data_IF_856535167231
#
_entry.id   IF_856535167231
#
_cell.length_a   1.000
_cell.length_b   1.000
_cell.length_c   1.000
_cell.angle_alpha   90.00
_cell.angle_beta   90.00
_cell.angle_gamma   90.00
#
_symmetry.space_group_name_H-M   'P 1'
#
loop_
_entity.id
_entity.type
_entity.pdbx_description
1 polymer ?
#
# COMPACT_ATOMS: atom_id res chain seq x y z
N UNK A 1 -19.68 -6.21 20.76
CA UNK A 1 -18.39 -5.51 19.81
C UNK A 1 -18.54 -5.22 18.90
N UNK A 2 -19.22 -3.99 17.84
CA UNK A 2 -19.36 -4.01 16.84
C UNK A 2 -17.87 -3.87 16.28
N UNK A 3 -16.94 -4.56 15.34
CA UNK A 3 -16.11 -4.39 14.66
C UNK A 3 -16.14 -3.22 13.84
N UNK A 4 -15.59 -1.96 14.27
CA UNK A 4 -15.40 -0.86 13.70
C UNK A 4 -14.45 -1.31 12.37
N UNK A 5 -15.42 -1.42 11.09
CA UNK A 5 -14.84 -1.70 9.98
C UNK A 5 -14.25 -0.29 9.70
N UNK A 6 -13.27 0.16 10.12
CA UNK A 6 -12.63 1.35 9.37
C UNK A 6 -12.43 1.51 7.49
N UNK A 7 -13.60 2.41 7.46
CA UNK A 7 -14.09 3.04 6.28
C UNK A 7 -12.60 3.24 5.74
N UNK A 8 -11.84 3.18 5.20
CA UNK A 8 -10.41 3.62 4.47
C UNK A 8 -10.57 5.07 3.35
N UNK A 9 -11.60 4.94 3.07
CA UNK A 9 -12.52 6.08 2.17
C UNK A 9 -11.57 6.15 0.75
N UNK A 10 -10.89 5.29 0.18
CA UNK A 10 -9.58 5.31 -0.66
C UNK A 10 -10.67 5.77 -1.98
N UNK A 11 -11.18 7.10 -2.24
CA UNK A 11 -11.05 7.91 -3.91
C UNK A 11 -10.19 7.29 -4.69
N UNK A 12 -10.81 5.66 -5.05
CA UNK A 12 -10.00 5.17 -6.57
C UNK A 12 -10.38 6.13 -7.47
N UNK A 13 -11.27 6.95 -8.20
CA UNK A 13 -11.35 7.97 -9.05
C UNK A 13 -10.30 8.70 -8.94
N UNK A 14 -9.99 9.81 -7.63
CA UNK A 14 -8.25 10.07 -7.61
C UNK A 14 -7.33 9.28 -7.84
N UNK A 15 -7.01 8.40 -7.53
CA UNK A 15 -5.96 7.27 -8.49
C UNK A 15 -5.68 7.42 -9.11
N UNK A 16 -6.76 6.56 -9.92
CA UNK A 16 -7.04 6.52 -11.19
C UNK A 16 -6.62 7.90 -12.17
N UNK A 17 -6.95 8.81 -11.35
CA UNK A 17 -6.36 10.15 -11.87
C UNK A 17 -5.51 10.63 -12.39
N UNK A 18 -4.40 10.67 -10.88
CA UNK A 18 -3.21 10.97 -10.87
C UNK A 18 -2.24 9.88 -11.73
N UNK A 19 -2.33 8.46 -11.49
CA UNK A 19 -2.06 7.59 -12.24
C UNK A 19 -2.05 8.02 -13.65
N UNK A 20 -3.11 8.12 -14.62
CA UNK A 20 -3.24 8.85 -16.01
C UNK A 20 -3.19 10.01 -15.76
N UNK A 21 -2.63 11.23 -15.11
CA UNK A 21 -1.72 12.23 -15.36
C UNK A 21 -0.25 11.67 -15.31
N UNK A 22 0.39 10.79 -14.48
CA UNK A 22 1.43 10.64 -14.63
C UNK A 22 1.67 9.54 -15.89
N UNK A 23 0.71 9.36 -16.69
CA UNK A 23 1.42 8.22 -18.12
C UNK A 23 0.95 6.54 -17.68
N UNK A 24 0.67 6.31 -16.38
CA UNK A 24 0.97 5.04 -15.73
C UNK A 24 -0.78 4.51 -15.76
N UNK A 25 -0.74 3.39 -16.91
CA UNK A 25 -2.25 2.84 -17.29
C UNK A 25 -1.80 1.30 -17.52
N UNK A 26 -2.99 0.88 -16.54
CA UNK A 26 -3.09 -0.72 -16.72
C UNK A 26 -4.20 -1.15 -15.98
N UNK A 27 -5.04 -1.79 -16.85
CA UNK A 27 -6.26 -2.82 -16.62
C UNK A 27 -5.74 -3.60 -15.15
N UNK A 28 -4.97 -4.46 -15.52
CA UNK A 28 -4.34 -4.86 -14.12
C UNK A 28 -4.13 -4.01 -13.11
N UNK A 29 -3.73 -2.80 -12.62
CA UNK A 29 -3.52 -2.37 -11.63
C UNK A 29 -5.02 -1.47 -11.23
N UNK A 30 -5.59 -1.28 -12.14
CA UNK A 30 -6.95 -0.93 -12.16
C UNK A 30 -7.74 -1.85 -11.18
N UNK A 31 -7.48 -2.64 -11.63
CA UNK A 31 -8.46 -3.95 -10.94
C UNK A 31 -7.93 -4.22 -9.61
N UNK A 32 -6.60 -4.14 -9.50
CA UNK A 32 -5.89 -4.07 -7.82
C UNK A 32 -6.00 -2.95 -7.12
N UNK A 33 -5.98 -1.89 -7.77
CA UNK A 33 -6.87 -0.55 -7.09
C UNK A 33 -8.12 -0.57 -6.65
N UNK A 34 -8.78 -1.31 -7.59
CA UNK A 34 -10.36 -1.19 -6.80
C UNK A 34 -10.69 -2.57 -6.19
N UNK A 35 -10.14 -3.62 -5.44
CA UNK A 35 -9.54 -4.10 -4.73
C UNK A 35 -9.07 -4.01 -3.71
N UNK A 36 -8.20 -2.96 -3.45
CA UNK A 36 -7.36 -2.58 -2.23
C UNK A 36 -8.10 -1.37 -1.57
N UNK A 37 -9.44 -0.57 -2.84
CA UNK A 37 -9.86 0.00 -1.82
C UNK A 37 -10.89 -0.52 -0.76
N UNK A 38 -11.42 -1.78 -0.67
CA UNK A 38 -11.98 -2.42 0.08
C UNK A 38 -11.41 -2.60 1.71
N UNK A 39 -11.92 -2.31 2.86
CA UNK A 39 -11.24 -2.72 4.26
C UNK A 39 -10.62 -3.88 4.57
N UNK A 40 -10.95 -4.97 3.66
CA UNK A 40 -10.50 -5.99 4.09
C UNK A 40 -8.76 -6.67 3.83
N UNK A 41 -8.32 -5.56 2.64
CA UNK A 41 -6.85 -5.73 2.41
C UNK A 41 -6.38 -5.15 3.95
N UNK A 42 -6.33 -3.93 4.19
CA UNK A 42 -5.68 -3.06 5.08
C UNK A 42 -5.61 -3.56 6.33
N UNK A 43 -7.47 -4.36 6.80
CA UNK A 43 -7.50 -5.33 7.64
C UNK A 43 -6.43 -6.82 8.21
N UNK A 44 -6.20 -6.98 7.16
CA UNK A 44 -5.63 -8.30 6.53
C UNK A 44 -3.89 -7.70 7.20
N UNK A 45 -3.54 -6.68 6.61
CA UNK A 45 -2.18 -5.47 6.85
C UNK A 45 -1.95 -5.64 8.05
N UNK A 46 -2.96 -4.84 8.72
CA UNK A 46 -2.99 -4.71 10.44
C UNK A 46 -2.76 -6.01 11.20
N UNK A 47 -3.10 -6.91 10.31
CA UNK A 47 -3.00 -8.22 10.98
C UNK A 47 -1.56 -8.98 11.16
N UNK A 48 -0.63 -8.21 10.03
CA UNK A 48 0.34 -8.84 9.88
C UNK A 48 1.05 -8.65 11.04
N UNK A 49 1.01 -7.56 11.85
CA UNK A 49 1.71 -6.93 13.09
C UNK A 49 2.18 -8.58 14.02
N UNK A 50 3.51 -8.53 14.63
CA UNK A 50 4.12 -9.97 14.94
C UNK A 50 4.21 -11.04 14.60
N UNK A 51 3.78 -11.28 13.00
CA UNK A 51 3.84 -12.44 12.81
C UNK A 51 5.09 -12.85 11.59
N UNK A 52 5.57 -13.82 11.28
CA UNK A 52 6.72 -14.21 10.76
C UNK A 52 5.65 -14.36 9.00
N UNK A 53 7.16 -14.21 8.26
CA UNK A 53 6.65 -14.30 6.51
C UNK A 53 6.10 -15.06 6.18
N UNK A 54 6.18 -16.40 6.47
CA UNK A 54 5.53 -17.79 6.13
C UNK A 54 4.41 -17.66 6.57
N UNK A 55 3.95 -17.40 8.29
CA UNK A 55 2.05 -17.24 8.25
C UNK A 55 1.73 -15.84 7.38
N UNK A 56 2.09 -15.01 7.66
CA UNK A 56 1.82 -13.47 6.25
C UNK A 56 1.32 -14.71 5.08
N UNK A 57 2.28 -15.11 4.37
CA UNK A 57 1.98 -15.68 3.20
C UNK A 57 0.60 -16.57 3.31
N UNK A 58 0.67 -17.38 4.04
CA UNK A 58 -0.54 -18.67 3.97
C UNK A 58 -1.49 -18.12 4.54
N UNK A 59 -1.52 -16.51 4.82
CA UNK A 59 -2.74 -15.91 5.22
C UNK A 59 -3.64 -15.14 3.92
N UNK A 60 -2.09 -14.54 3.45
CA UNK A 60 -2.77 -14.37 2.00
C UNK A 60 -3.56 -15.01 1.29
N UNK A 61 -2.53 -16.36 1.05
CA UNK A 61 -3.41 -17.41 0.02
C UNK A 61 -4.52 -18.05 0.79
N UNK A 62 -4.81 -17.75 2.01
CA UNK A 62 -6.66 -18.12 2.66
C UNK A 62 -7.02 -17.36 1.67
N UNK A 63 -6.46 -16.15 2.30
CA UNK A 63 -7.91 -14.86 1.97
C UNK A 63 -7.99 -14.38 0.45
N UNK A 64 -6.94 -14.24 -0.30
CA UNK A 64 -6.95 -14.09 -1.74
C UNK A 64 -6.98 -14.57 -2.41
N UNK A 65 -6.50 -16.33 -2.20
CA UNK A 65 -6.57 -17.27 -2.95
C UNK A 65 -7.43 -18.15 -3.32
N UNK A 66 -8.25 -18.37 -2.23
CA UNK A 66 -9.25 -19.17 -2.21
C UNK A 66 -10.04 -18.39 -2.56
N UNK A 67 -10.66 -17.59 -3.30
CA UNK A 67 -11.87 -16.46 -3.68
C UNK A 67 -11.73 -15.68 -4.93
N UNK A 68 -12.87 -15.15 -5.69
CA UNK A 68 -13.09 -15.01 -6.68
C UNK A 68 -11.85 -13.53 -7.28
N UNK A 69 -10.97 -13.11 -6.50
CA UNK A 69 -10.24 -12.49 -6.98
C UNK A 69 -8.69 -13.46 -7.98
N UNK A 70 -8.74 -14.60 -7.71
CA UNK A 70 -8.01 -15.16 -8.82
C UNK A 70 -8.33 -15.31 -9.81
N UNK A 71 -10.03 -15.33 -9.74
CA UNK A 71 -10.70 -15.58 -11.19
C UNK A 71 -10.64 -14.11 -11.95
N UNK A 72 -10.53 -12.97 -11.25
CA UNK A 72 -10.14 -12.03 -12.07
C UNK A 72 -8.93 -11.69 -12.60
N UNK A 73 -7.72 -12.40 -12.28
CA UNK A 73 -6.52 -12.36 -12.99
C UNK A 73 -5.50 -11.69 -12.09
N UNK A 74 -5.91 -11.18 -11.10
CA UNK A 74 -5.64 -10.64 -10.12
C UNK A 74 -4.25 -10.94 -9.75
N UNK A 75 -2.56 -10.43 -10.06
CA UNK A 75 -1.68 -11.54 -9.15
C UNK A 75 -1.75 -11.80 -7.67
N UNK A 76 -1.50 -12.34 -7.32
CA UNK A 76 -1.42 -12.45 -5.57
C UNK A 76 0.04 -11.89 -5.25
N UNK A 77 -0.58 -10.63 -3.94
CA UNK A 77 0.35 -9.84 -3.60
C UNK A 77 1.62 -10.74 -2.57
N UNK A 78 2.54 -10.10 -2.61
CA UNK A 78 3.56 -10.79 -1.48
C UNK A 78 3.59 -9.60 -0.22
N UNK A 79 3.76 -10.59 0.92
CA UNK A 79 4.07 -9.36 1.96
C UNK A 79 5.17 -8.76 1.85
N UNK A 80 5.46 -7.48 2.24
CA UNK A 80 6.73 -7.17 2.27
C UNK A 80 7.46 -7.22 3.48
N UNK A 81 8.69 -6.91 3.06
CA UNK A 81 10.15 -7.20 4.48
C UNK A 81 10.08 -5.70 4.79
N UNK A 82 9.63 -5.49 5.68
CA UNK A 82 9.85 -4.02 6.43
C UNK A 82 10.99 -3.67 6.57
N UNK A 83 12.11 -4.42 6.98
CA UNK A 83 13.71 -4.13 7.10
C UNK A 83 14.49 -4.18 5.55
N UNK A 84 13.60 -4.37 4.44
CA UNK A 84 14.05 -4.24 3.07
C UNK A 84 14.73 -2.80 2.99
N UNK A 85 15.81 -2.48 2.50
CA UNK A 85 16.17 -1.20 2.54
C UNK A 85 15.42 -0.59 1.01
N UNK A 86 14.87 -1.04 0.22
CA UNK A 86 14.30 -1.08 -1.02
C UNK A 86 12.36 -0.63 -0.50
N UNK A 87 12.10 -1.20 0.11
CA UNK A 87 10.88 -1.06 1.01
C UNK A 87 11.11 0.54 2.02
N UNK A 88 12.09 -0.01 2.64
CA UNK A 88 12.27 1.82 3.26
C UNK A 88 12.51 2.90 2.48
N UNK A 89 12.79 2.87 1.37
CA UNK A 89 13.03 3.70 0.27
C UNK A 89 12.22 4.52 0.22
N UNK A 90 11.10 3.49 -0.51
CA UNK A 90 9.98 3.87 -1.19
C UNK A 90 8.96 4.44 -0.07
N UNK A 91 8.69 4.02 1.27
CA UNK A 91 8.02 4.22 2.49
C UNK A 91 8.85 6.15 2.58
N UNK A 92 10.25 6.27 2.76
CA UNK A 92 10.39 7.84 3.00
C UNK A 92 10.58 8.64 1.65
N UNK A 93 10.03 8.08 0.28
CA UNK A 93 9.41 8.69 -0.75
C UNK A 93 8.15 8.76 -0.31
N UNK A 94 7.11 8.33 0.00
CA UNK A 94 6.13 8.61 0.19
C UNK A 94 5.87 9.65 1.66
N UNK A 95 6.80 9.90 2.85
CA UNK A 95 6.45 10.47 3.49
C UNK A 95 7.04 11.99 2.57
N UNK A 96 8.11 12.33 1.94
CA UNK A 96 8.47 13.09 1.77
C UNK A 96 7.85 13.42 0.49
N UNK A 97 7.13 13.00 -0.52
CA UNK A 97 6.46 13.78 -1.64
C UNK A 97 4.69 13.99 -0.74
N UNK A 98 4.54 13.52 0.48
CA UNK A 98 3.42 14.13 1.22
C UNK A 98 3.73 15.32 1.47
N UNK A 99 5.07 15.54 2.52
CA UNK A 99 4.96 16.87 2.84
C UNK A 99 5.63 17.52 1.73
N UNK A 100 6.06 17.63 0.20
CA UNK A 100 5.68 18.69 -0.68
C UNK A 100 4.31 19.13 -0.39
N UNK A 101 3.52 17.78 -0.33
CA UNK A 101 2.12 17.74 -1.57
C UNK A 101 1.14 19.05 -0.50
N UNK A 102 1.59 18.54 1.19
CA UNK A 102 0.95 19.16 1.92
C UNK A 102 0.80 19.95 2.75
N UNK A 103 1.94 20.16 2.97
CA UNK A 103 2.92 21.16 3.20
C UNK A 103 3.44 21.14 4.87
N UNK A 104 3.50 19.56 5.32
CA UNK A 104 3.70 19.25 6.38
C UNK A 104 5.64 18.73 6.72
N UNK A 105 5.38 18.30 7.72
CA UNK A 105 6.88 18.11 7.90
C UNK A 105 6.94 16.73 8.85
N UNK A 106 6.21 15.82 8.27
CA UNK A 106 6.47 14.40 8.80
C UNK A 106 7.64 14.08 8.82
N UNK A 107 8.07 13.22 10.00
CA UNK A 107 9.47 12.46 9.90
C UNK A 107 8.82 11.08 10.33
N UNK A 108 9.69 10.21 8.86
CA UNK A 108 9.80 8.64 8.79
C UNK A 108 10.22 8.23 10.21
N UNK A 109 9.89 7.15 10.73
CA UNK A 109 10.10 6.44 11.70
C UNK A 109 10.53 4.88 11.20
N UNK A 110 9.38 3.95 10.65
CA UNK A 110 9.78 2.91 10.19
C UNK A 110 8.81 2.12 9.35
N UNK A 111 8.87 1.01 8.93
CA UNK A 111 7.70 0.45 8.31
C UNK A 111 7.02 -0.35 9.03
N UNK A 112 6.15 -0.65 9.36
CA UNK A 112 5.51 -1.64 10.10
C UNK A 112 4.78 -3.24 9.40
N UNK A 113 4.36 -2.80 7.95
CA UNK A 113 3.90 -3.87 7.14
C UNK A 113 3.04 -3.57 6.29
N UNK A 114 3.47 -4.15 5.12
CA UNK A 114 2.46 -4.09 3.82
C UNK A 114 2.66 -5.29 2.81
N UNK A 115 2.11 -4.92 1.61
CA UNK A 115 1.81 -6.03 0.63
C UNK A 115 2.58 -5.33 -0.68
N UNK A 116 3.01 -5.83 -1.34
CA UNK A 116 3.32 -5.57 -2.77
C UNK A 116 2.68 -6.44 -4.17
N UNK A 117 2.90 -6.17 -5.39
CA UNK A 117 1.75 -6.37 -6.36
C UNK A 117 3.14 -6.41 -7.23
N UNK A 118 3.76 -7.18 -7.86
CA UNK A 118 4.54 -7.40 -9.02
C UNK A 118 3.64 -7.20 -10.67
N UNK A 119 3.74 -6.35 -11.08
CA UNK A 119 3.00 -6.50 -12.37
C UNK A 119 4.36 -5.99 -13.53
N UNK A 120 3.49 -6.57 -14.62
CA UNK A 120 4.43 -6.03 -15.57
C UNK A 120 4.90 -4.39 -16.25
N UNK A 121 4.46 -3.60 -15.99
CA UNK A 121 4.91 -2.36 -15.67
C UNK A 121 5.34 -1.68 -14.70
N UNK A 122 6.31 -2.09 -13.29
CA UNK A 122 6.31 -2.40 -12.10
C UNK A 122 5.94 -2.90 -11.09
N UNK A 123 6.03 -2.24 -9.77
CA UNK A 123 5.32 -2.35 -8.49
C UNK A 123 4.73 -2.01 -7.25
N UNK A 124 3.43 -2.59 -7.47
CA UNK A 124 2.65 -1.56 -6.45
C UNK A 124 2.81 -1.53 -4.88
N UNK A 125 3.42 -0.65 -4.07
CA UNK A 125 3.18 -1.05 -2.68
C UNK A 125 2.48 -0.10 -2.27
N UNK A 126 1.62 -1.26 -1.10
CA UNK A 126 0.72 -0.42 0.34
C UNK A 126 1.28 -1.02 1.54
N UNK A 127 2.19 0.75 2.21
CA UNK A 127 2.34 0.13 3.23
C UNK A 127 1.62 1.10 4.93
N UNK A 128 2.13 0.00 5.32
CA UNK A 128 1.78 0.73 6.97
C UNK A 128 2.84 1.40 7.46
N UNK A 129 3.33 2.53 7.53
CA UNK A 129 4.71 3.05 7.88
C UNK A 129 4.08 3.44 9.61
N UNK A 130 5.44 4.19 10.37
CA UNK A 130 5.07 5.15 11.03
C UNK A 130 6.06 6.16 10.96
N UNK A 131 5.14 7.60 11.08
CA UNK A 131 5.54 8.91 10.95
C UNK A 131 5.54 9.19 12.90
N UNK A 132 6.35 10.69 12.68
CA UNK A 132 6.28 11.01 14.03
C UNK A 132 6.14 13.33 12.99
N UNK A 133 5.22 13.51 14.22
CA UNK A 133 5.65 15.32 14.00
C UNK A 133 5.32 15.49 15.46
N UNK A 134 5.35 16.93 15.73
CA UNK A 134 5.33 18.02 16.83
C UNK A 134 4.31 17.49 18.00
N UNK A 135 3.39 17.03 17.82
CA UNK A 135 2.54 16.56 18.39
C UNK A 135 2.54 14.80 18.89
N UNK A 136 2.99 13.81 17.75
CA UNK A 136 3.15 12.69 18.55
C UNK A 136 3.83 11.93 17.14
N UNK A 137 3.62 10.78 17.47
CA UNK A 137 3.82 9.03 16.64
C UNK A 137 2.12 8.47 16.16
N UNK A 138 2.38 8.15 14.65
CA UNK A 138 1.30 7.94 13.92
C UNK A 138 1.24 6.82 13.19
N UNK A 139 0.20 6.49 12.37
CA UNK A 139 0.21 5.21 12.00
C UNK A 139 -0.07 5.53 10.88
N UNK A 140 0.51 5.66 9.47
CA UNK A 140 0.14 6.14 8.30
C UNK A 140 0.53 5.55 7.35
N UNK A 141 -0.85 5.69 6.21
CA UNK A 141 -1.02 4.69 5.39
C UNK A 141 -1.16 5.25 4.19
N UNK A 142 0.19 4.52 3.22
CA UNK A 142 0.66 4.67 1.95
C UNK A 142 0.07 4.05 0.67
N UNK A 143 -0.02 4.17 -0.75
CA UNK A 143 -0.05 3.31 -1.85
C UNK A 143 0.90 4.26 -2.74
N UNK A 144 2.08 3.24 -3.45
CA UNK A 144 3.10 3.80 -3.97
C UNK A 144 3.11 3.09 -5.12
N UNK A 145 3.00 3.49 -6.35
CA UNK A 145 3.86 2.51 -7.31
C UNK A 145 4.91 3.04 -8.43
N UNK A 146 5.80 2.24 -8.40
CA UNK A 146 7.08 1.95 -8.95
C UNK A 146 7.38 1.69 -10.04
N UNK A 147 7.83 2.17 -11.26
CA UNK A 147 7.73 1.55 -12.99
C UNK A 147 9.07 0.68 -12.77
N UNK A 148 9.36 -0.06 -13.76
CA UNK A 148 10.04 -1.07 -13.97
C UNK A 148 11.59 -0.25 -14.06
N UNK A 149 11.56 1.10 -14.92
CA UNK A 149 12.67 2.35 -14.65
C UNK A 149 12.97 2.85 -13.59
N UNK A 150 12.40 2.51 -12.27
CA UNK A 150 12.97 2.85 -11.10
C UNK A 150 11.95 4.27 -10.76
N UNK A 151 10.85 5.17 -11.34
CA UNK A 151 10.49 5.95 -11.49
C UNK A 151 9.01 5.51 -10.41
N UNK A 152 9.40 6.84 -9.24
CA UNK A 152 8.04 6.50 -8.38
C UNK A 152 6.94 7.42 -8.21
N UNK A 153 5.75 7.24 -8.06
CA UNK A 153 4.74 8.01 -7.80
C UNK A 153 3.83 7.49 -6.60
N UNK A 154 3.87 8.44 -5.61
CA UNK A 154 2.84 8.63 -4.53
C UNK A 154 1.25 9.00 -5.33
N UNK A 155 1.03 7.40 -5.23
CA UNK A 155 -0.95 7.84 -5.33
C UNK A 155 -1.54 8.17 -4.73
N UNK A 156 -1.32 7.97 -3.21
CA UNK A 156 -2.32 7.75 -2.03
C UNK A 156 -1.30 7.92 -0.78
N UNK A 157 -2.13 9.04 -0.25
CA UNK A 157 -1.34 9.04 1.40
C UNK A 157 -2.26 9.02 2.33
N UNK A 158 -2.20 8.59 3.37
CA UNK A 158 -3.48 8.79 4.48
C UNK A 158 -2.52 9.20 5.84
N UNK A 159 -2.42 10.37 6.38
CA UNK A 159 -1.87 10.17 7.92
C UNK A 159 -3.14 10.40 8.70
#
# INVERSE_FOLDING_TARGET
MAAVVANYNINISEITANMKAEGVQSPEMEAILKATAEDAIWNTIERFKGMDMSNKKKMINNRMGSGGRAQLGIPLPEPVNPTDPHVIAIAKFAVEKHNENAGTSLVFIQVIGGLQWNLLIGALYMLIITTQDSKGTYYDKTVVFETCLGQKYLLWYKH
#
